data_IF_141592574096
#
_entry.id   IF_141592574096
#
_cell.length_a   1.000
_cell.length_b   1.000
_cell.length_c   1.000
_cell.angle_alpha   90.00
_cell.angle_beta   90.00
_cell.angle_gamma   90.00
#
_symmetry.space_group_name_H-M   'P 1'
#
loop_
_entity.id
_entity.type
_entity.pdbx_description
1 polymer ?
#
# COMPACT_ATOMS: atom_id res chain seq x y z
N UNK A 1 -9.20 3.94 -13.71
CA UNK A 1 -8.34 4.58 -12.87
C UNK A 1 -9.02 5.93 -12.11
N UNK A 2 -9.23 6.33 -11.05
CA UNK A 2 -9.82 6.80 -10.22
C UNK A 2 -8.74 8.09 -9.73
N UNK A 3 -8.73 9.17 -10.14
CA UNK A 3 -7.97 10.36 -9.73
C UNK A 3 -9.12 11.46 -8.83
N UNK A 4 -8.74 11.47 -7.87
CA UNK A 4 -8.94 12.87 -6.78
C UNK A 4 -7.95 13.99 -6.32
N UNK A 5 -9.06 15.18 -6.71
CA UNK A 5 -8.30 16.19 -6.49
C UNK A 5 -8.88 17.26 -5.46
N UNK A 6 -7.43 17.58 -4.86
CA UNK A 6 -8.18 18.82 -3.72
C UNK A 6 -7.06 20.12 -3.59
N UNK A 7 -8.28 21.02 -3.67
CA UNK A 7 -8.04 22.85 -3.25
C UNK A 7 -7.62 22.94 -2.10
N UNK A 8 -6.54 23.64 -2.00
CA UNK A 8 -5.39 23.88 -0.89
C UNK A 8 -6.40 24.86 0.32
N UNK A 9 -7.37 25.96 -0.42
CA UNK A 9 -8.03 26.69 0.13
C UNK A 9 -9.72 26.09 0.83
N UNK A 10 -9.46 25.21 2.10
CA UNK A 10 -10.60 24.68 2.84
C UNK A 10 -11.90 24.07 1.98
N UNK A 11 -11.90 24.67 0.85
CA UNK A 11 -13.20 23.95 0.44
C UNK A 11 -12.78 22.60 -0.43
N UNK A 12 -13.52 21.46 -0.07
CA UNK A 12 -13.59 20.06 -0.97
C UNK A 12 -14.08 20.55 -2.19
N UNK A 13 -13.38 21.08 -3.28
CA UNK A 13 -13.78 20.52 -4.53
C UNK A 13 -13.34 18.98 -5.05
N UNK A 14 -14.45 18.26 -5.51
CA UNK A 14 -13.72 16.74 -6.47
C UNK A 14 -14.57 16.44 -7.97
N UNK A 15 -12.99 16.50 -8.25
CA UNK A 15 -13.28 16.37 -9.72
C UNK A 15 -12.97 14.66 -9.79
N UNK A 16 -13.93 13.71 -10.06
CA UNK A 16 -13.50 12.60 -10.66
C UNK A 16 -13.18 12.87 -12.38
N UNK A 17 -11.85 12.33 -12.21
CA UNK A 17 -11.43 11.82 -13.89
C UNK A 17 -11.47 10.31 -14.30
N UNK A 18 -13.13 10.01 -14.54
CA UNK A 18 -12.81 8.61 -14.97
C UNK A 18 -12.65 8.58 -16.71
N UNK A 19 -11.27 7.76 -16.52
CA UNK A 19 -11.14 7.40 -18.14
C UNK A 19 -11.38 6.22 -18.14
N UNK A 20 -12.52 6.20 -18.94
CA UNK A 20 -13.10 4.77 -19.57
C UNK A 20 -12.27 4.14 -20.66
N UNK A 21 -11.32 3.32 -20.37
CA UNK A 21 -10.83 2.58 -22.22
C UNK A 21 -12.14 1.59 -22.60
N UNK A 22 -13.05 2.84 -23.90
CA UNK A 22 -13.34 1.74 -25.12
C UNK A 22 -12.53 1.94 -25.95
N UNK A 23 -12.14 0.62 -26.44
CA UNK A 23 -12.17 0.43 -27.51
C UNK A 23 -12.25 0.57 -29.24
N UNK A 24 -11.68 1.40 -29.64
CA UNK A 24 -12.18 0.81 -31.15
C UNK A 24 -13.37 1.95 -31.40
N UNK A 25 -12.68 3.15 -31.46
CA UNK A 25 -13.33 4.00 -33.51
C UNK A 25 -12.70 5.49 -33.13
N UNK A 26 -12.02 5.65 -34.61
CA UNK A 26 -11.72 6.96 -34.91
C UNK A 26 -12.00 8.75 -34.09
N UNK A 27 -11.59 10.03 -34.57
CA UNK A 27 -11.47 10.84 -33.52
C UNK A 27 -12.49 11.55 -33.96
N UNK A 28 -12.20 12.92 -32.81
CA UNK A 28 -12.83 14.42 -33.15
C UNK A 28 -14.37 14.16 -31.80
N UNK A 29 -13.92 14.24 -30.29
CA UNK A 29 -15.32 15.04 -29.28
C UNK A 29 -13.78 15.38 -28.20
N UNK A 30 -13.82 16.47 -27.71
CA UNK A 30 -13.50 17.06 -26.80
C UNK A 30 -13.54 16.56 -25.73
N UNK A 31 -12.81 16.48 -24.33
CA UNK A 31 -13.09 15.71 -23.35
C UNK A 31 -14.27 16.73 -22.52
N UNK A 32 -15.27 16.37 -22.26
CA UNK A 32 -16.00 17.24 -21.05
C UNK A 32 -15.87 16.82 -19.53
N UNK A 33 -14.83 18.02 -19.63
CA UNK A 33 -15.16 17.78 -17.84
C UNK A 33 -15.90 18.27 -17.35
N UNK A 34 -17.32 17.46 -16.02
CA UNK A 34 -18.34 17.50 -15.53
C UNK A 34 -17.63 18.27 -14.32
N UNK A 35 -17.73 20.04 -14.26
CA UNK A 35 -17.86 20.15 -12.95
C UNK A 35 -18.64 20.31 -12.33
N UNK A 36 -19.19 19.33 -11.04
CA UNK A 36 -20.39 19.45 -10.03
C UNK A 36 -19.58 20.67 -8.99
N UNK A 37 -20.67 21.64 -8.59
CA UNK A 37 -20.94 22.84 -7.57
C UNK A 37 -21.53 22.14 -6.69
N UNK A 38 -20.80 22.02 -5.78
CA UNK A 38 -21.69 21.61 -3.94
C UNK A 38 -21.99 22.82 -3.36
N UNK A 39 -23.55 23.53 -3.08
CA UNK A 39 -23.98 24.26 -2.20
C UNK A 39 -23.92 23.68 -1.03
N UNK A 40 -23.17 24.94 0.06
CA UNK A 40 -23.14 24.27 1.12
C UNK A 40 -24.19 24.37 1.99
N UNK A 41 -25.04 23.25 2.46
CA UNK A 41 -26.20 23.45 3.48
C UNK A 41 -26.02 24.15 4.75
N UNK A 42 -26.94 25.07 5.33
CA UNK A 42 -26.80 25.34 6.67
C UNK A 42 -26.47 24.47 7.60
N UNK A 43 -25.40 24.55 8.94
CA UNK A 43 -25.83 23.84 10.00
C UNK A 43 -26.43 24.85 10.52
N UNK A 44 -27.76 24.04 10.90
CA UNK A 44 -28.88 24.19 12.16
C UNK A 44 -28.38 23.76 13.58
N UNK A 45 -27.45 24.36 14.68
CA UNK A 45 -28.02 23.54 15.82
C UNK A 45 -28.64 23.58 17.02
N UNK A 46 -29.69 22.61 16.73
CA UNK A 46 -30.59 22.04 18.03
C UNK A 46 -30.30 21.35 18.98
N UNK A 47 -30.36 22.07 20.13
CA UNK A 47 -29.97 21.60 21.48
C UNK A 47 -30.50 20.67 22.51
N UNK A 48 -30.23 19.97 23.49
CA UNK A 48 -29.51 18.89 23.96
C UNK A 48 -30.56 18.16 24.74
N UNK A 49 -30.36 17.04 24.40
CA UNK A 49 -31.57 15.91 25.50
C UNK A 49 -30.46 14.52 25.42
N UNK A 50 -30.24 14.73 26.33
CA UNK A 50 -29.61 13.00 27.08
C UNK A 50 -30.85 12.51 27.55
N UNK A 51 -30.81 11.28 26.30
CA UNK A 51 -31.46 9.84 27.03
C UNK A 51 -30.38 8.62 27.38
N UNK A 52 -31.18 8.64 28.45
CA UNK A 52 -30.59 7.44 29.13
C UNK A 52 -31.56 6.49 28.83
N UNK A 53 -31.22 5.17 28.56
CA UNK A 53 -31.68 4.23 28.14
C UNK A 53 -30.75 3.17 29.07
N UNK A 54 -32.09 2.19 29.82
CA UNK A 54 -31.75 1.27 30.70
C UNK A 54 -30.60 0.24 30.81
N UNK A 55 -29.65 0.13 31.77
CA UNK A 55 -29.61 -1.78 31.51
C UNK A 55 -30.28 -2.74 31.90
N UNK A 56 -29.90 -3.61 30.57
CA UNK A 56 -30.42 -4.52 30.55
C UNK A 56 -29.44 -6.01 31.11
N UNK A 57 -29.69 -6.73 32.08
CA UNK A 57 -28.92 -7.17 32.99
C UNK A 57 -28.64 -8.97 32.28
N UNK A 58 -27.32 -9.28 32.63
CA UNK A 58 -26.66 -10.15 31.63
C UNK A 58 -27.68 -11.64 32.00
N UNK A 59 -27.82 -12.27 31.13
CA UNK A 59 -28.16 -13.55 30.73
C UNK A 59 -26.77 -14.53 30.43
N UNK A 60 -26.06 -15.38 31.04
CA UNK A 60 -24.98 -15.92 30.64
C UNK A 60 -26.03 -17.06 29.61
N UNK A 61 -26.06 -17.43 28.55
CA UNK A 61 -25.87 -18.59 27.75
C UNK A 61 -24.25 -18.74 27.19
N UNK A 62 -23.38 -19.73 27.85
CA UNK A 62 -22.71 -20.27 27.13
C UNK A 62 -23.01 -21.33 26.15
N UNK A 63 -22.43 -20.57 24.89
CA UNK A 63 -22.68 -21.13 23.61
C UNK A 63 -21.08 -21.64 23.38
N UNK A 64 -20.93 -22.85 23.44
CA UNK A 64 -19.59 -23.63 22.98
C UNK A 64 -19.31 -22.98 21.54
N UNK A 65 -18.22 -22.54 21.47
CA UNK A 65 -17.97 -22.47 19.85
C UNK A 65 -17.43 -23.75 19.57
N UNK A 66 -17.62 -23.97 18.31
CA UNK A 66 -17.29 -24.89 17.33
C UNK A 66 -15.57 -24.14 16.80
N UNK A 67 -14.84 -24.75 17.03
CA UNK A 67 -13.32 -24.39 16.87
C UNK A 67 -12.83 -24.02 15.71
N UNK A 68 -12.70 -22.88 15.44
CA UNK A 68 -11.85 -22.12 13.97
C UNK A 68 -10.35 -22.21 14.62
N UNK A 69 -9.81 -23.14 14.52
CA UNK A 69 -8.57 -23.04 14.56
C UNK A 69 -7.24 -23.63 13.29
N UNK A 70 -8.49 -23.55 12.45
CA UNK A 70 -7.49 -24.35 11.18
C UNK A 70 -7.27 -23.63 9.41
N UNK A 71 -8.06 -22.66 9.47
CA UNK A 71 -8.16 -21.87 8.59
C UNK A 71 -6.74 -20.31 8.54
N UNK A 72 -6.43 -20.20 9.58
CA UNK A 72 -5.08 -19.06 9.16
C UNK A 72 -3.59 -19.80 8.98
N UNK A 73 -3.46 -21.19 9.08
CA UNK A 73 -2.63 -21.76 8.94
C UNK A 73 -2.49 -21.48 7.20
N UNK A 74 -2.72 -21.30 6.06
CA UNK A 74 -2.83 -21.40 4.71
C UNK A 74 -1.93 -20.06 4.04
N UNK A 75 -2.52 -18.89 4.61
CA UNK A 75 -1.94 -17.79 4.48
C UNK A 75 -0.43 -17.36 3.74
N UNK A 76 0.46 -18.17 4.81
CA UNK A 76 1.83 -17.88 4.67
C UNK A 76 2.31 -19.25 5.13
N UNK A 77 2.73 -20.28 3.70
CA UNK A 77 3.66 -20.96 3.34
C UNK A 77 5.04 -20.86 3.97
N UNK A 78 5.73 -21.25 4.94
CA UNK A 78 6.99 -20.91 4.98
C UNK A 78 7.69 -21.26 3.74
N UNK A 79 9.02 -21.34 3.52
CA UNK A 79 10.37 -21.97 2.55
C UNK A 79 10.79 -23.12 3.05
N UNK A 80 10.76 -23.43 4.52
CA UNK A 80 11.32 -24.16 5.42
C UNK A 80 10.41 -25.52 5.20
N UNK A 81 9.46 -25.56 4.84
CA UNK A 81 8.41 -26.90 3.94
C UNK A 81 9.00 -27.35 3.22
N UNK A 82 10.07 -26.64 2.32
CA UNK A 82 11.15 -26.94 1.39
C UNK A 82 12.05 -28.54 1.69
N UNK A 83 12.34 -28.18 3.20
CA UNK A 83 12.79 -29.27 3.67
C UNK A 83 12.08 -30.56 3.45
N UNK A 84 10.86 -31.07 3.39
CA UNK A 84 10.13 -32.09 3.53
C UNK A 84 10.18 -32.32 1.76
N UNK A 85 10.44 -31.82 1.09
CA UNK A 85 10.69 -31.78 -0.43
C UNK A 85 12.54 -32.33 -0.94
N UNK A 86 12.91 -32.30 0.31
CA UNK A 86 15.08 -32.23 -0.50
C UNK A 86 15.22 -31.67 -0.59
N UNK A 87 14.77 -29.81 -0.25
CA UNK A 87 16.10 -28.61 -0.45
C UNK A 87 16.60 -28.97 0.90
N UNK A 88 17.99 -28.34 0.78
CA UNK A 88 18.99 -27.84 1.86
C UNK A 88 18.63 -27.38 2.39
N UNK A 89 18.58 -27.28 4.15
CA UNK A 89 18.37 -25.60 5.13
C UNK A 89 19.48 -25.06 4.32
N UNK A 90 20.53 -25.38 4.16
CA UNK A 90 21.86 -23.81 3.83
C UNK A 90 21.26 -23.59 2.61
N UNK A 91 20.70 -24.05 1.62
CA UNK A 91 20.32 -23.18 0.37
C UNK A 91 18.78 -22.39 0.99
N UNK A 92 18.15 -23.02 1.89
CA UNK A 92 17.02 -22.27 2.24
C UNK A 92 17.22 -20.63 2.99
N UNK A 93 18.45 -21.03 3.84
CA UNK A 93 19.12 -19.80 4.57
C UNK A 93 19.94 -18.87 3.87
N UNK A 94 20.12 -19.15 2.31
CA UNK A 94 20.67 -18.46 1.38
C UNK A 94 19.59 -17.65 0.50
N UNK A 95 18.17 -18.24 1.14
CA UNK A 95 16.85 -17.46 -0.10
C UNK A 95 16.58 -16.60 1.00
N UNK A 96 16.40 -17.20 2.00
CA UNK A 96 15.81 -15.83 3.15
C UNK A 96 16.91 -14.76 3.39
N UNK A 97 18.15 -15.03 3.40
CA UNK A 97 19.13 -13.73 3.48
C UNK A 97 19.03 -12.75 1.88
N UNK A 98 17.99 -13.19 1.40
CA UNK A 98 17.61 -12.08 -0.28
C UNK A 98 16.29 -11.35 0.21
N UNK A 99 15.50 -11.99 1.02
CA UNK A 99 14.01 -11.81 1.39
C UNK A 99 13.59 -12.68 1.09
N UNK A 100 13.51 -13.41 0.17
CA UNK A 100 12.37 -14.38 -0.38
C UNK A 100 12.27 -15.60 1.42
N UNK A 101 11.35 -15.48 1.52
CA UNK A 101 10.66 -16.27 3.79
C UNK A 101 9.81 -16.88 2.82
N UNK A 102 8.96 -17.15 1.91
CA UNK A 102 7.50 -17.65 1.33
C UNK A 102 7.88 -18.45 0.22
N UNK A 103 6.97 -19.86 0.23
CA UNK A 103 6.70 -20.46 -0.74
C UNK A 103 6.33 -19.59 -2.21
N UNK A 104 5.27 -18.60 -1.51
CA UNK A 104 4.97 -17.65 -2.75
C UNK A 104 5.82 -16.80 -3.72
N UNK A 105 7.13 -16.43 -2.71
CA UNK A 105 7.58 -15.61 -2.68
C UNK A 105 8.60 -16.12 -4.08
N UNK A 106 8.68 -17.72 -3.96
CA UNK A 106 9.69 -18.52 -4.62
C UNK A 106 8.83 -18.60 -6.50
N UNK A 107 7.53 -18.96 -5.80
CA UNK A 107 7.05 -18.68 -7.21
C UNK A 107 6.55 -17.51 -8.32
N UNK A 108 6.75 -16.38 -7.39
CA UNK A 108 6.68 -15.11 -7.81
C UNK A 108 8.14 -13.92 -8.37
N UNK A 109 9.25 -15.29 -8.17
CA UNK A 109 10.68 -14.82 -8.53
C UNK A 109 11.19 -15.32 -9.86
N UNK A 110 12.00 -14.57 -10.63
CA UNK A 110 12.46 -15.87 -11.91
C UNK A 110 13.52 -16.23 -11.43
N UNK A 111 13.92 -16.95 -12.36
CA UNK A 111 14.86 -18.21 -12.44
C UNK A 111 16.09 -17.42 -12.63
N UNK A 112 16.14 -16.34 -13.22
CA UNK A 112 17.63 -15.29 -13.23
C UNK A 112 17.84 -15.08 -12.05
N UNK A 113 16.42 -14.42 -11.65
CA UNK A 113 16.76 -13.81 -10.15
C UNK A 113 17.15 -14.41 -9.06
N UNK A 114 16.70 -15.93 -8.56
CA UNK A 114 16.80 -16.67 -8.02
C UNK A 114 18.57 -17.83 -8.62
N UNK A 115 19.07 -17.75 -9.86
CA UNK A 115 20.30 -17.91 -9.79
C UNK A 115 21.86 -16.75 -9.63
N UNK A 116 20.80 -15.49 -9.29
CA UNK A 116 21.75 -14.46 -9.20
C UNK A 116 21.88 -14.68 -7.47
N UNK A 117 21.73 -15.55 -6.71
CA UNK A 117 21.83 -15.71 -5.23
C UNK A 117 23.15 -16.07 -5.06
N UNK A 118 24.17 -16.09 -4.34
CA UNK A 118 25.26 -16.69 -4.11
C UNK A 118 25.04 -17.77 -3.67
N UNK A 119 25.60 -18.99 -4.39
CA UNK A 119 25.95 -20.00 -4.29
C UNK A 119 24.73 -21.05 -4.19
N UNK A 120 23.73 -20.52 -5.22
CA UNK A 120 22.48 -21.03 -6.33
C UNK A 120 22.82 -21.26 -7.48
N UNK A 121 23.07 -22.90 -7.77
CA UNK A 121 23.10 -23.18 -9.13
C UNK A 121 22.06 -23.08 -9.94
N UNK A 122 22.07 -23.43 -11.36
CA UNK A 122 20.84 -23.37 -12.17
C UNK A 122 19.96 -24.96 -11.95
N UNK A 123 20.83 -25.93 -11.80
CA UNK A 123 19.90 -26.78 -11.71
C UNK A 123 19.48 -27.38 -9.57
N UNK A 124 20.17 -26.34 -9.06
CA UNK A 124 19.46 -26.22 -7.54
C UNK A 124 18.17 -25.51 -7.84
N UNK A 125 18.15 -24.33 -8.48
CA UNK A 125 16.64 -23.29 -8.57
C UNK A 125 15.75 -24.04 -8.91
N UNK A 126 16.27 -25.13 -10.51
CA UNK A 126 15.36 -25.95 -10.66
C UNK A 126 14.05 -26.65 -9.85
N UNK A 127 15.14 -27.44 -9.02
CA UNK A 127 14.92 -28.41 -7.61
C UNK A 127 14.14 -27.45 -6.86
N UNK A 128 14.41 -26.17 -6.70
CA UNK A 128 13.27 -24.89 -5.89
C UNK A 128 12.23 -25.11 -6.56
N UNK A 129 12.34 -24.53 -7.57
CA UNK A 129 11.20 -24.51 -8.26
C UNK A 129 10.60 -25.23 -8.53
N UNK A 130 10.03 -26.19 -8.96
CA UNK A 130 9.58 -27.71 -8.82
C UNK A 130 9.30 -28.05 -7.44
N UNK A 131 10.01 -27.95 -6.02
CA UNK A 131 9.38 -28.53 -4.83
C UNK A 131 8.39 -27.24 -4.27
N UNK A 132 8.79 -26.23 -5.27
CA UNK A 132 7.49 -25.06 -5.05
C UNK A 132 6.65 -25.32 -5.31
N UNK A 133 6.48 -25.41 -6.53
CA UNK A 133 5.41 -26.00 -7.48
C UNK A 133 4.53 -27.06 -7.00
N UNK A 134 5.26 -28.11 -5.96
CA UNK A 134 4.54 -29.30 -5.74
C UNK A 134 3.61 -29.22 -4.69
N UNK A 135 3.92 -27.54 -4.00
CA UNK A 135 2.94 -27.32 -2.77
C UNK A 135 2.28 -26.28 -3.27
N UNK A 136 2.22 -25.74 -3.88
CA UNK A 136 1.19 -24.56 -4.26
C UNK A 136 1.59 -24.67 -6.01
N UNK A 137 0.39 -25.44 -6.16
CA UNK A 137 0.23 -25.72 -7.70
C UNK A 137 0.07 -23.76 -8.79
N UNK A 138 0.68 -23.90 -9.24
CA UNK A 138 0.94 -22.83 -10.65
C UNK A 138 -0.73 -23.14 -11.61
N UNK A 139 -1.54 -22.37 -11.38
CA UNK A 139 -2.72 -22.73 -11.93
C UNK A 139 -3.83 -21.41 -12.64
N UNK A 140 -5.00 -21.82 -13.62
CA UNK A 140 -5.86 -21.16 -13.51
C UNK A 140 -6.75 -21.29 -12.34
N UNK A 141 -7.34 -20.00 -11.98
CA UNK A 141 -8.39 -19.51 -10.74
C UNK A 141 -9.78 -19.81 -11.52
N UNK A 142 -10.79 -20.07 -11.42
CA UNK A 142 -11.88 -19.01 -11.43
C UNK A 142 -12.20 -17.96 -10.95
N UNK A 143 -13.23 -17.03 -11.42
CA UNK A 143 -13.60 -15.83 -10.99
C UNK A 143 -13.72 -16.09 -9.59
N UNK A 144 -14.47 -17.04 -8.94
CA UNK A 144 -15.05 -17.40 -8.27
C UNK A 144 -14.51 -17.82 -6.97
N UNK A 145 -13.53 -18.55 -6.89
CA UNK A 145 -12.70 -18.91 -6.65
C UNK A 145 -11.56 -17.55 -5.85
N UNK A 146 -11.00 -16.46 -6.98
CA UNK A 146 -10.13 -15.69 -7.01
C UNK A 146 -11.10 -14.81 -6.02
N UNK A 147 -12.24 -14.54 -6.15
CA UNK A 147 -13.71 -14.41 -5.38
C UNK A 147 -13.09 -14.54 -3.33
N UNK A 148 -13.42 -15.32 -3.75
CA UNK A 148 -13.31 -16.15 -2.44
C UNK A 148 -11.72 -15.69 -1.77
N UNK A 149 -10.61 -15.84 -2.32
CA UNK A 149 -9.75 -15.10 -1.71
C UNK A 149 -9.14 -13.32 -1.70
N UNK A 150 -10.17 -12.90 -2.24
CA UNK A 150 -10.61 -11.11 -2.46
C UNK A 150 -11.45 -10.79 -1.50
N UNK A 151 -11.80 -11.99 -0.31
CA UNK A 151 -12.20 -11.53 0.83
C UNK A 151 -11.32 -11.65 2.18
N UNK A 152 -10.27 -11.76 2.18
CA UNK A 152 -8.85 -11.88 3.06
C UNK A 152 -8.67 -10.08 2.81
N UNK A 153 -8.84 -9.40 1.67
CA UNK A 153 -8.54 -8.14 1.45
C UNK A 153 -9.01 -6.84 2.53
N UNK A 154 -8.58 -6.46 3.49
CA UNK A 154 -8.85 -5.28 4.04
C UNK A 154 -8.56 -3.94 3.69
N UNK A 155 -9.47 -2.91 4.46
CA UNK A 155 -9.00 -1.64 3.52
C UNK A 155 -8.48 -0.63 5.38
N UNK A 156 -7.89 0.22 5.01
CA UNK A 156 -7.36 1.12 6.20
C UNK A 156 -8.22 2.37 6.43
N UNK A 157 -8.80 2.89 6.99
CA UNK A 157 -9.10 4.27 6.86
C UNK A 157 -8.66 5.00 6.53
N UNK A 158 -8.26 6.17 6.01
CA UNK A 158 -7.54 7.85 5.75
C UNK A 158 -8.24 8.50 6.89
N UNK A 159 -9.26 8.42 7.86
CA UNK A 159 -10.07 8.98 8.91
C UNK A 159 -10.82 9.96 8.55
N UNK A 160 -11.14 10.14 7.49
CA UNK A 160 -12.18 10.94 6.71
C UNK A 160 -13.33 9.66 6.07
N UNK A 161 -14.16 9.70 6.02
CA UNK A 161 -15.50 8.82 5.88
C UNK A 161 -16.10 9.01 4.16
N UNK A 162 -16.21 10.55 3.79
CA UNK A 162 -16.19 11.01 2.48
C UNK A 162 -14.92 10.44 1.98
N UNK A 163 -13.85 10.36 2.21
CA UNK A 163 -12.57 10.38 1.79
C UNK A 163 -12.38 8.62 1.40
N UNK A 164 -12.62 7.57 2.15
CA UNK A 164 -12.94 6.25 2.08
C UNK A 164 -14.37 5.91 1.52
N UNK A 165 -15.00 6.14 1.18
CA UNK A 165 -16.18 6.29 0.32
C UNK A 165 -15.31 6.43 -1.47
N UNK A 166 -15.10 7.36 -1.70
CA UNK A 166 -14.37 7.53 -3.04
C UNK A 166 -13.25 6.73 -3.63
N UNK A 167 -12.21 5.67 -2.36
CA UNK A 167 -11.63 5.20 -1.91
C UNK A 167 -12.37 3.68 -2.28
N UNK A 168 -12.99 3.57 -2.31
CA UNK A 168 -13.88 2.29 -2.10
C UNK A 168 -14.28 1.58 -0.71
N UNK A 169 -13.59 2.46 0.60
CA UNK A 169 -13.62 1.80 1.95
C UNK A 169 -12.26 2.17 2.29
N UNK A 170 -11.09 2.54 1.55
CA UNK A 170 -10.11 3.12 2.11
C UNK A 170 -8.61 2.61 1.20
N UNK A 171 -7.71 2.46 2.30
CA UNK A 171 -6.31 1.78 1.33
C UNK A 171 -6.44 0.86 1.27
N UNK A 172 -6.39 0.17 0.33
CA UNK A 172 -6.48 -1.50 0.37
C UNK A 172 -5.40 -2.48 0.31
N UNK A 173 -5.78 -3.51 1.16
CA UNK A 173 -4.31 -4.59 0.83
C UNK A 173 -3.55 -5.29 -0.12
N UNK A 174 -2.84 -5.52 -0.34
CA UNK A 174 -2.44 -6.70 -0.99
C UNK A 174 -2.36 -5.40 -2.78
N UNK A 175 -2.22 -4.02 -2.34
CA UNK A 175 -2.46 -3.03 -3.41
C UNK A 175 -1.41 -2.26 -2.94
N UNK A 176 -0.92 -1.39 -4.06
CA UNK A 176 -0.18 -0.04 -4.03
C UNK A 176 -1.15 1.23 -3.94
N UNK A 177 -1.12 1.64 -3.14
CA UNK A 177 -2.10 2.97 -3.34
C UNK A 177 -1.28 3.95 -3.78
N UNK A 178 -1.14 5.51 -4.80
CA UNK A 178 -0.15 6.52 -4.87
C UNK A 178 -0.46 7.94 -4.17
N UNK A 179 -0.18 8.44 -3.93
CA UNK A 179 -0.60 9.87 -3.86
C UNK A 179 0.53 10.67 -3.95
N UNK A 180 0.29 11.29 -5.61
CA UNK A 180 0.91 12.05 -5.92
C UNK A 180 0.27 14.15 -5.92
N UNK A 181 0.84 14.78 -6.28
CA UNK A 181 0.60 16.46 -6.66
C UNK A 181 1.84 17.16 -6.29
N UNK A 182 1.87 18.41 -5.88
CA UNK A 182 2.05 19.42 -5.59
C UNK A 182 2.97 19.43 -4.51
N UNK A 183 3.80 20.32 -4.03
CA UNK A 183 4.57 20.55 -2.46
C UNK A 183 3.46 21.23 -1.41
N UNK A 184 3.27 20.32 -0.76
CA UNK A 184 2.57 21.23 0.51
C UNK A 184 1.07 20.70 0.58
N UNK A 185 0.55 19.89 -0.35
CA UNK A 185 -0.44 19.42 -0.58
C UNK A 185 -1.27 18.43 -0.04
N UNK A 186 -0.72 17.87 1.42
CA UNK A 186 -1.03 17.41 2.25
C UNK A 186 -0.38 15.68 2.50
N UNK A 187 0.26 15.47 1.15
CA UNK A 187 0.70 13.57 1.20
C UNK A 187 1.36 13.25 2.42
N UNK A 188 2.76 13.84 2.75
CA UNK A 188 3.16 13.52 4.10
C UNK A 188 2.18 13.37 5.58
N UNK A 189 1.24 14.25 5.47
CA UNK A 189 -0.32 14.58 6.37
C UNK A 189 -0.46 13.60 6.25
N UNK A 190 -0.96 12.84 5.60
CA UNK A 190 -2.09 11.83 5.00
C UNK A 190 -1.05 10.80 5.48
N UNK A 191 0.00 10.22 5.10
CA UNK A 191 0.97 9.48 5.58
C UNK A 191 1.37 9.20 7.12
N UNK A 192 0.82 10.16 7.70
CA UNK A 192 1.25 10.33 9.30
C UNK A 192 0.04 9.75 10.31
N UNK A 193 -1.58 10.80 9.22
CA UNK A 193 -2.51 9.63 9.58
C UNK A 193 -2.95 8.47 9.42
N UNK A 194 -2.46 8.06 8.53
CA UNK A 194 -2.46 6.46 7.91
C UNK A 194 -1.47 5.38 9.22
N UNK A 195 -0.59 5.72 9.39
CA UNK A 195 0.45 5.84 10.74
C UNK A 195 -0.68 5.65 12.30
N UNK A 196 -1.34 6.33 12.20
CA UNK A 196 -2.41 6.28 13.74
C UNK A 196 -3.37 5.31 13.05
N UNK A 197 -3.94 5.88 12.04
CA UNK A 197 -5.49 5.17 11.73
C UNK A 197 -5.09 3.50 11.84
N UNK A 198 -4.14 3.18 10.96
CA UNK A 198 -3.74 1.85 10.85
C UNK A 198 -4.01 0.61 11.83
N UNK A 199 -4.03 1.67 13.26
CA UNK A 199 -3.61 0.70 14.39
C UNK A 199 -5.37 0.71 14.56
N UNK A 200 -6.09 1.34 14.19
CA UNK A 200 -7.53 1.45 15.38
C UNK A 200 -8.28 0.14 14.23
N UNK A 201 -9.27 -0.62 14.88
CA UNK A 201 -9.93 -1.67 14.54
C UNK A 201 -11.02 -0.81 13.22
N UNK A 202 -11.09 -1.89 12.66
CA UNK A 202 -11.93 -1.18 11.13
C UNK A 202 -12.87 -1.98 11.08
N UNK A 203 -13.79 -1.86 9.58
CA UNK A 203 -14.66 -2.22 9.50
C UNK A 203 -14.49 -4.38 9.03
N UNK A 204 -15.18 -5.09 8.71
CA UNK A 204 -14.63 -5.92 8.18
C UNK A 204 -14.07 -7.09 8.95
N UNK A 205 -13.91 -6.59 10.91
CA UNK A 205 -13.17 -7.48 11.47
C UNK A 205 -11.64 -6.97 11.24
N UNK A 206 -11.32 -5.91 10.58
CA UNK A 206 -10.17 -5.41 10.63
C UNK A 206 -9.35 -5.21 12.23
N UNK A 207 -8.12 -5.55 12.64
CA UNK A 207 -7.98 -5.66 13.86
C UNK A 207 -6.91 -4.17 14.16
N UNK A 208 -6.46 -3.72 13.01
CA UNK A 208 -5.72 -2.65 13.30
C UNK A 208 -3.99 -3.55 13.19
N UNK A 209 -2.60 -3.24 13.43
CA UNK A 209 -1.56 -3.62 13.34
C UNK A 209 -0.41 -2.25 13.12
N UNK A 210 0.78 -3.25 13.16
CA UNK A 210 1.76 -2.42 13.22
C UNK A 210 2.52 -1.69 11.97
N UNK A 211 3.14 -0.62 11.20
CA UNK A 211 3.28 -0.06 10.68
C UNK A 211 4.90 0.11 10.00
N UNK A 212 5.47 -0.04 8.99
CA UNK A 212 6.58 0.39 8.66
C UNK A 212 6.89 1.59 7.84
N UNK A 213 7.30 2.74 7.98
CA UNK A 213 7.22 3.94 7.87
C UNK A 213 8.82 3.59 7.04
N UNK A 214 9.00 4.51 5.72
CA UNK A 214 10.58 4.35 4.94
C UNK A 214 10.07 5.85 4.31
N UNK A 215 11.37 6.34 5.21
CA UNK A 215 11.36 8.12 4.97
C UNK A 215 12.57 8.25 4.10
N UNK A 216 12.37 9.34 2.23
CA UNK A 216 13.39 9.27 1.76
C UNK A 216 13.35 10.94 1.49
N UNK A 217 13.12 11.90 2.50
CA UNK A 217 13.07 13.49 2.52
C UNK A 217 13.41 13.51 3.80
N UNK A 218 13.18 13.15 5.03
CA UNK A 218 13.48 13.53 6.48
C UNK A 218 12.38 14.63 7.04
N UNK A 219 11.06 13.73 6.67
CA UNK A 219 9.66 14.78 6.80
C UNK A 219 8.95 13.88 7.96
N UNK A 220 9.30 12.55 8.23
CA UNK A 220 8.74 12.49 9.32
C UNK A 220 9.05 12.86 11.12
N UNK A 221 7.72 12.95 11.47
CA UNK A 221 8.02 13.39 12.82
C UNK A 221 6.97 13.05 13.58
N UNK A 222 7.77 12.19 15.10
CA UNK A 222 6.94 11.68 15.81
C UNK A 222 5.69 12.40 16.42
N UNK A 223 6.10 14.00 16.78
CA UNK A 223 5.34 14.51 17.34
C UNK A 223 4.05 14.91 16.59
N UNK A 224 4.15 14.85 15.63
CA UNK A 224 2.85 14.92 14.52
C UNK A 224 2.03 13.64 14.66
N UNK A 225 2.26 12.51 14.96
CA UNK A 225 2.15 11.30 15.56
C UNK A 225 1.11 11.72 16.40
N UNK A 226 1.59 11.96 17.69
CA UNK A 226 1.23 12.27 18.75
C UNK A 226 -0.24 13.12 18.91
N UNK A 227 -0.35 14.72 18.20
CA UNK A 227 -1.60 14.98 17.67
C UNK A 227 -2.70 14.94 17.19
N UNK A 228 -2.04 13.90 16.18
CA UNK A 228 -2.61 12.59 14.94
C UNK A 228 -3.91 12.05 16.55
N UNK A 229 -3.19 10.79 17.19
CA UNK A 229 -2.99 10.12 18.44
C UNK A 229 -4.15 10.84 18.82
N UNK A 230 -4.26 11.82 19.69
CA UNK A 230 -4.94 12.67 20.26
C UNK A 230 -6.79 12.93 19.67
N UNK A 231 -6.49 13.34 18.41
CA UNK A 231 -8.03 13.17 17.40
C UNK A 231 -8.11 11.62 17.29
N UNK A 232 -8.08 11.19 17.65
CA UNK A 232 -8.26 9.52 17.59
C UNK A 232 -8.67 8.56 18.96
N UNK A 233 -8.28 9.66 20.08
CA UNK A 233 -8.04 9.44 21.60
C UNK A 233 -7.76 7.72 21.41
N UNK A 234 -6.43 7.65 21.16
CA UNK A 234 -5.50 6.38 20.92
C UNK A 234 -4.09 6.91 22.08
N UNK A 235 -3.69 6.10 23.02
CA UNK A 235 -2.31 6.05 23.50
C UNK A 235 -1.40 6.58 22.55
N UNK A 236 -0.39 7.86 23.07
CA UNK A 236 0.52 8.21 22.43
C UNK A 236 2.06 6.82 21.99
N UNK A 237 2.32 6.55 23.26
CA UNK A 237 3.24 5.51 23.21
C UNK A 237 3.63 4.62 22.70
N UNK A 238 2.03 4.13 22.91
CA UNK A 238 1.22 2.52 21.83
C UNK A 238 1.44 3.01 20.60
N UNK A 239 1.18 3.94 19.96
CA UNK A 239 0.70 4.81 18.71
C UNK A 239 2.33 4.70 18.28
N UNK A 240 3.20 4.99 18.96
CA UNK A 240 4.40 5.05 18.75
C UNK A 240 5.63 4.13 18.33
N UNK A 241 5.26 3.31 19.22
CA UNK A 241 5.60 1.84 19.19
C UNK A 241 5.62 0.97 18.43
N UNK A 242 4.20 1.13 17.63
CA UNK A 242 3.72 0.19 16.56
C UNK A 242 4.45 0.63 14.99
N UNK A 243 5.30 1.78 15.45
CA UNK A 243 5.40 2.70 13.57
C UNK A 243 7.17 2.25 13.57
N UNK A 244 7.45 0.99 12.99
CA UNK A 244 8.96 1.16 12.79
C UNK A 244 9.16 2.30 11.70
N UNK A 245 10.41 3.11 12.01
CA UNK A 245 10.80 4.06 11.16
C UNK A 245 12.34 3.51 10.55
N UNK A 246 12.39 3.80 9.27
CA UNK A 246 13.96 3.51 8.43
C UNK A 246 13.84 5.04 7.49
N UNK A 247 15.17 5.63 7.59
CA UNK A 247 15.31 6.49 6.94
C UNK A 247 16.11 5.67 5.63
N UNK A 248 15.62 6.22 4.20
CA UNK A 248 16.59 6.01 3.57
C UNK A 248 17.52 6.97 2.87
N UNK A 249 18.58 7.01 2.76
CA UNK A 249 19.72 7.59 1.62
C UNK A 249 20.16 8.14 0.51
N UNK A 250 19.98 6.71 -0.01
CA UNK A 250 20.21 6.68 -1.67
C UNK A 250 19.08 5.48 -2.27
N UNK A 251 19.19 5.85 -3.42
CA UNK A 251 18.01 4.63 -4.23
C UNK A 251 18.42 3.59 -3.86
N UNK A 252 19.68 3.35 -3.98
CA UNK A 252 19.99 1.50 -3.63
C UNK A 252 19.92 1.10 -2.23
N UNK A 253 19.95 2.17 -1.07
CA UNK A 253 19.64 1.65 -0.05
C UNK A 253 18.22 1.47 0.39
N UNK A 254 17.10 2.54 -0.84
CA UNK A 254 15.91 2.27 -0.35
C UNK A 254 15.38 1.01 -1.15
N UNK A 255 15.94 0.58 -2.12
CA UNK A 255 15.97 -1.00 -2.47
C UNK A 255 16.27 -2.29 -1.52
N UNK A 256 17.43 -1.59 -0.95
CA UNK A 256 17.71 -2.76 0.44
C UNK A 256 16.95 -2.93 1.45
N UNK A 257 16.05 -1.77 1.80
CA UNK A 257 15.51 -1.70 2.85
C UNK A 257 14.23 -3.01 2.76
N UNK A 258 14.10 -2.96 1.39
CA UNK A 258 12.32 -3.89 0.86
C UNK A 258 13.01 -5.33 1.45
N UNK A 259 13.86 -5.87 1.49
CA UNK A 259 14.38 -7.08 1.96
C UNK A 259 14.93 -7.12 3.06
N UNK A 260 14.51 -6.11 4.35
CA UNK A 260 14.35 -6.27 5.38
C UNK A 260 12.98 -5.94 6.18
N UNK A 261 12.43 -5.10 5.18
CA UNK A 261 9.95 -5.04 5.20
C UNK A 261 9.97 -6.54 5.22
N UNK A 262 10.35 -7.16 4.10
CA UNK A 262 10.25 -8.57 3.56
C UNK A 262 10.47 -9.34 4.66
N UNK A 263 11.48 -9.55 5.18
CA UNK A 263 12.10 -10.23 6.48
C UNK A 263 11.17 -9.86 7.54
N UNK A 264 11.20 -8.51 8.28
CA UNK A 264 10.02 -8.30 9.56
C UNK A 264 8.75 -9.17 9.31
N UNK A 265 8.16 -8.35 7.89
CA UNK A 265 6.52 -9.22 7.94
C UNK A 265 6.61 -10.78 7.64
N UNK A 266 7.87 -11.38 7.64
CA UNK A 266 8.10 -12.96 7.82
C UNK A 266 7.75 -13.21 9.24
N UNK A 267 8.96 -12.63 9.92
CA UNK A 267 9.36 -12.44 11.27
C UNK A 267 7.89 -12.52 12.11
N UNK A 268 7.18 -11.54 12.26
CA UNK A 268 5.73 -10.93 12.21
C UNK A 268 4.61 -11.22 11.75
N UNK A 269 4.85 -12.15 11.05
CA UNK A 269 3.86 -12.61 10.34
C UNK A 269 2.41 -11.87 10.85
N UNK A 270 1.40 -11.45 9.89
CA UNK A 270 0.17 -10.71 10.52
C UNK A 270 -0.05 -9.38 11.20
N UNK A 271 0.80 -8.89 11.92
CA UNK A 271 0.95 -8.03 12.62
C UNK A 271 1.11 -6.85 12.02
N UNK A 272 1.70 -6.71 10.85
CA UNK A 272 2.19 -5.94 10.00
C UNK A 272 0.81 -5.45 9.22
N UNK A 273 0.21 -4.01 8.99
CA UNK A 273 -1.13 -4.12 7.91
C UNK A 273 -0.56 -2.95 6.99
N UNK A 274 0.52 -2.34 7.05
CA UNK A 274 0.70 -1.08 6.28
C UNK A 274 2.53 -0.29 6.26
N UNK A 275 2.60 -0.50 4.65
CA UNK A 275 4.06 0.46 4.59
C UNK A 275 4.14 1.51 3.94
N UNK A 276 4.55 2.23 4.27
CA UNK A 276 4.07 3.83 3.85
C UNK A 276 5.62 4.06 3.35
N UNK A 277 5.79 4.56 1.92
CA UNK A 277 7.09 5.04 1.57
C UNK A 277 7.35 6.89 1.42
N UNK A 278 7.81 7.60 1.89
CA UNK A 278 7.38 9.01 1.51
C UNK A 278 8.70 9.61 1.40
N UNK A 279 9.33 10.34 -0.13
CA UNK A 279 8.31 9.80 -0.88
C UNK A 279 9.00 8.71 -2.51
N UNK A 280 8.29 7.78 -2.90
CA UNK A 280 8.94 6.55 -3.83
C UNK A 280 10.24 7.64 -4.45
N UNK A 281 10.13 8.62 -5.18
CA UNK A 281 10.63 9.41 -6.51
C UNK A 281 11.91 10.23 -5.81
N UNK A 282 12.18 10.79 -4.96
CA UNK A 282 13.15 11.36 -4.37
C UNK A 282 14.53 11.29 -4.79
N UNK A 283 14.80 10.37 -3.95
CA UNK A 283 15.96 9.51 -3.95
C UNK A 283 16.36 9.11 -5.45
N UNK A 284 15.70 8.57 -6.46
CA UNK A 284 15.78 8.18 -8.05
C UNK A 284 15.97 9.16 -8.69
N UNK A 285 15.93 10.59 -8.31
CA UNK A 285 16.02 11.84 -8.89
C UNK A 285 16.98 12.26 -8.91
N UNK A 286 17.50 12.44 -7.31
CA UNK A 286 18.82 12.87 -7.10
C UNK A 286 20.29 11.99 -7.30
N UNK A 287 19.79 10.48 -7.40
CA UNK A 287 21.03 9.35 -8.41
C UNK A 287 20.92 9.49 -9.77
N UNK A 288 19.86 9.67 -10.20
CA UNK A 288 19.97 9.52 -11.63
C UNK A 288 19.32 10.64 -12.49
N UNK A 289 20.06 11.53 -12.00
CA UNK A 289 20.02 13.34 -12.62
C UNK A 289 20.77 13.63 -14.12
N UNK A 290 21.19 12.89 -14.86
CA UNK A 290 22.04 13.19 -15.72
C UNK A 290 21.05 12.90 -17.40
N UNK A 291 21.22 13.72 -18.30
CA UNK A 291 20.58 13.66 -19.30
C UNK A 291 21.04 12.31 -20.27
N UNK A 292 19.59 11.38 -20.11
CA UNK A 292 20.37 9.69 -20.63
C UNK A 292 20.01 8.91 -19.79
N UNK A 293 19.87 9.16 -18.18
CA UNK A 293 19.71 8.61 -17.58
C UNK A 293 18.54 8.35 -16.86
N UNK A 294 17.32 8.24 -17.45
CA UNK A 294 15.88 8.39 -17.13
C UNK A 294 15.48 7.19 -17.39
N UNK A 295 15.75 6.29 -18.77
CA UNK A 295 15.61 4.86 -18.33
C UNK A 295 16.01 4.24 -17.92
N UNK A 296 17.29 4.54 -17.07
CA UNK A 296 17.74 3.48 -16.04
C UNK A 296 16.98 3.89 -14.50
N UNK A 297 16.97 5.41 -14.42
CA UNK A 297 15.51 5.73 -13.49
C UNK A 297 14.68 4.24 -13.52
N UNK A 298 13.44 4.77 -14.54
CA UNK A 298 12.67 4.09 -14.90
C UNK A 298 12.96 2.61 -14.96
N UNK A 299 13.44 1.86 -14.95
CA UNK A 299 13.81 0.71 -15.06
C UNK A 299 13.75 0.35 -13.85
N UNK A 300 14.45 1.06 -12.98
CA UNK A 300 14.69 0.75 -11.07
C UNK A 300 13.78 0.92 -10.48
N UNK A 301 13.15 2.34 -10.97
CA UNK A 301 11.46 2.12 -9.92
C UNK A 301 10.93 1.11 -10.28
N UNK A 302 10.61 0.65 -11.83
CA UNK A 302 9.68 -0.10 -12.11
C UNK A 302 9.95 -1.50 -11.42
N UNK A 303 11.41 -2.40 -11.27
CA UNK A 303 11.97 -2.87 -10.17
C UNK A 303 11.22 -2.91 -9.23
N UNK A 304 11.90 -1.58 -8.60
CA UNK A 304 11.04 -1.12 -6.67
C UNK A 304 9.77 -1.66 -6.45
N UNK A 305 8.83 -0.87 -7.69
CA UNK A 305 7.44 -1.12 -7.81
C UNK A 305 6.84 -2.43 -7.87
N UNK A 306 7.34 -3.30 -8.94
CA UNK A 306 7.27 -4.90 -8.77
C UNK A 306 7.83 -5.77 -7.81
N UNK A 307 8.66 -4.92 -6.95
CA UNK A 307 8.88 -5.67 -5.78
C UNK A 307 7.60 -5.56 -4.46
N UNK A 308 7.33 -4.11 -4.65
CA UNK A 308 6.11 -3.87 -3.75
C UNK A 308 4.87 -4.30 -3.74
N UNK A 309 4.85 -4.85 -4.99
CA UNK A 309 3.60 -5.34 -5.52
C UNK A 309 3.36 -6.47 -5.10
N UNK A 310 4.52 -7.63 -4.87
CA UNK A 310 4.61 -8.95 -4.37
C UNK A 310 5.12 -8.87 -3.37
N UNK A 311 5.52 -8.01 -2.34
CA UNK A 311 5.38 -7.65 -1.30
C UNK A 311 3.85 -7.88 -0.04
N UNK A 312 3.02 -6.73 -1.05
CA UNK A 312 2.08 -6.21 -0.23
C UNK A 312 0.97 -7.84 -1.00
N UNK A 313 1.16 -8.20 -1.57
CA UNK A 313 0.08 -9.83 -2.42
C UNK A 313 0.36 -11.40 -1.34
N UNK A 314 2.52 -11.05 -1.27
CA UNK A 314 2.88 -11.98 -0.46
C UNK A 314 2.22 -11.84 1.34
N UNK A 315 2.42 -11.13 1.86
CA UNK A 315 1.78 -10.46 3.39
C UNK A 315 0.76 -9.86 3.66
N UNK A 316 -0.38 -9.86 2.42
CA UNK A 316 -1.44 -9.08 2.75
C UNK A 316 -1.50 -7.73 3.47
N UNK A 317 -0.60 -6.81 2.97
CA UNK A 317 0.01 -5.88 3.72
C UNK A 317 -0.20 -4.79 2.70
N UNK A 318 -1.34 -3.69 2.96
CA UNK A 318 -1.02 -2.05 2.19
C UNK A 318 -0.10 -1.28 1.85
N UNK A 319 0.72 -1.05 0.84
CA UNK A 319 1.27 0.11 0.62
C UNK A 319 0.56 1.31 0.28
N UNK A 320 0.86 2.01 0.66
CA UNK A 320 0.94 3.61 0.37
C UNK A 320 2.23 4.20 0.33
N UNK A 321 1.95 4.97 -1.13
CA UNK A 321 3.86 5.81 -1.76
C UNK A 321 3.11 7.29 -2.00
N UNK A 322 4.13 7.81 -1.44
CA UNK A 322 3.88 9.27 -2.22
C UNK A 322 4.46 9.71 -3.11
N UNK A 323 4.06 10.85 -4.53
CA UNK A 323 5.13 10.98 -5.55
C UNK A 323 4.77 12.60 -5.63
N UNK A 324 5.85 13.40 -5.86
CA UNK A 324 6.05 14.60 -6.19
C UNK A 324 5.90 15.28 -7.83
N UNK A 325 4.69 15.84 -7.83
CA UNK A 325 4.94 16.16 -9.45
C UNK A 325 5.87 17.57 -9.39
N UNK A 326 6.62 17.21 -10.36
CA UNK A 326 7.43 18.23 -10.93
C UNK A 326 6.96 18.84 -12.57
N UNK A 327 6.51 19.76 -12.45
CA UNK A 327 6.21 20.32 -14.11
C UNK A 327 7.29 20.57 -14.83
N UNK A 328 7.69 19.89 -16.04
CA UNK A 328 8.66 19.92 -17.19
C UNK A 328 8.51 21.08 -17.88
N UNK A 329 9.29 22.45 -17.19
CA UNK A 329 9.03 23.54 -18.43
C UNK A 329 9.28 23.35 -19.89
N UNK A 330 8.89 22.40 -20.31
CA UNK A 330 9.81 21.59 -21.96
C UNK A 330 8.04 21.35 -22.65
N UNK A 331 7.29 20.98 -21.37
CA UNK A 331 5.92 20.45 -21.98
C UNK A 331 5.39 21.79 -22.26
N UNK A 332 4.63 21.64 -23.84
CA UNK A 332 3.89 22.12 -24.44
C UNK A 332 2.25 22.42 -23.67
N UNK A 333 2.24 23.24 -22.73
CA UNK A 333 0.95 23.49 -22.18
C UNK A 333 -0.38 22.78 -22.69
N UNK A 334 -1.29 22.08 -22.28
CA UNK A 334 -2.44 21.63 -22.70
C UNK A 334 -2.96 22.79 -21.82
N UNK A 335 -4.20 23.37 -22.24
CA UNK A 335 -4.64 24.88 -21.96
C UNK A 335 -5.25 25.29 -20.58
N UNK A 336 -4.49 26.29 -19.91
CA UNK A 336 -5.22 26.87 -18.82
C UNK A 336 -6.00 26.14 -18.09
N UNK A 337 -4.64 25.45 -16.91
CA UNK A 337 -5.48 25.47 -15.40
C UNK A 337 -5.34 26.92 -14.27
N UNK A 338 -6.05 26.81 -14.01
CA UNK A 338 -6.34 28.39 -12.91
C UNK A 338 -5.04 28.42 -11.92
N UNK A 339 -4.08 29.32 -11.54
CA UNK A 339 -2.59 29.83 -11.50
C UNK A 339 -2.63 29.19 -10.00
N UNK A 340 -3.70 28.77 -9.38
CA UNK A 340 -4.24 29.19 -7.60
C UNK A 340 -4.35 27.40 -7.32
N UNK A 341 -4.86 26.57 -7.84
CA UNK A 341 -5.27 25.16 -7.53
C UNK A 341 -4.19 24.11 -7.11
N UNK A 342 -3.80 24.03 -5.71
CA UNK A 342 -2.87 22.48 -5.48
C UNK A 342 -3.57 21.90 -5.76
N UNK A 343 -2.49 20.74 -6.40
CA UNK A 343 -3.38 19.42 -7.15
C UNK A 343 -3.21 18.64 -6.26
N UNK A 344 -4.19 17.77 -5.67
CA UNK A 344 -3.36 16.51 -5.03
C UNK A 344 -4.12 15.21 -6.03
N UNK A 345 -3.60 13.99 -6.26
CA UNK A 345 -4.04 13.22 -6.48
C UNK A 345 -3.65 11.72 -6.11
N UNK A 346 -4.66 10.88 -5.99
CA UNK A 346 -4.83 9.33 -5.39
C UNK A 346 -5.30 8.28 -6.61
N UNK A 347 -4.26 7.22 -6.50
CA UNK A 347 -4.65 6.31 -7.41
C UNK A 347 -4.42 4.82 -6.81
N UNK A 348 -5.22 4.16 -6.52
CA UNK A 348 -5.71 3.14 -6.02
C UNK A 348 -5.78 1.57 -7.16
N UNK A 349 -4.59 0.53 -6.90
CA UNK A 349 -5.00 -0.52 -7.73
C UNK A 349 -4.36 -0.69 -8.97
N UNK A 350 -3.35 0.21 -8.99
CA UNK A 350 -1.69 0.16 -9.85
C UNK A 350 -1.18 1.57 -10.57
N UNK A 351 -0.27 1.28 -10.61
CA UNK A 351 0.75 2.62 -10.97
C UNK A 351 0.75 3.00 -12.61
N UNK A 352 -0.98 3.78 -12.77
CA UNK A 352 -0.61 4.53 -13.86
C UNK A 352 0.61 4.71 -14.17
N UNK A 353 0.95 4.69 -15.72
CA UNK A 353 2.33 5.07 -16.16
C UNK A 353 1.92 6.57 -16.39
N UNK A 354 2.58 7.77 -15.37
CA UNK A 354 2.39 8.93 -15.89
C UNK A 354 3.00 9.37 -17.20
N UNK A 355 2.21 8.88 -17.91
CA UNK A 355 3.21 9.78 -19.46
C UNK A 355 3.34 11.44 -19.03
N UNK A 356 4.74 11.42 -19.44
CA UNK A 356 5.58 12.76 -18.91
C UNK A 356 4.86 13.71 -20.36
#
# INVERSE_FOLDING_TARGET
>A
MTCFFFDGDSKCGIGVLIASHLKDSAPEDPIQTVSVAFHPLPFEVLGGRTLLLPCMKEDQVVVEEPGFQDEEESLFQDIDLLQKHGINVADIKKLKSVGICTIKGIQMTTRRALCNVKGLSEAKVDKIKEAANKLIEPGFLTAFEYSEKRKMVFHITTGSQEFDKLLGGGIESMAITEAFGEFRTGKTQLSHTLCVTAQLPGAGGYPGGKIIFIDTENTFRPDRLRDIADRFNVDHDAVLDNVLYARAYTSEHQMELLDYVAAKFHEEAGIFKLLIIDSIMALFRVDFSGRGELAERQQKLAQMLSRLQKISEEYNVAVFVTNQMTADPGATMTPEMPENEATFAITAGGIGDAKE
#
